data_IF_028855007239
#
_entry.id   IF_028855007239
#
_cell.length_a   1.000
_cell.length_b   1.000
_cell.length_c   1.000
_cell.angle_alpha   90.00
_cell.angle_beta   90.00
_cell.angle_gamma   90.00
#
_symmetry.space_group_name_H-M   'P 1'
#
loop_
_entity.id
_entity.type
_entity.pdbx_description
1 polymer ?
#
# COMPACT_ATOMS: atom_id res chain seq x y z
N UNK A 1 -36.10 18.92 -58.47
CA UNK A 1 -37.06 20.23 -57.39
C UNK A 1 -36.33 20.27 -56.47
N UNK A 2 -35.30 21.27 -55.61
CA UNK A 2 -35.87 22.58 -54.80
C UNK A 2 -37.12 22.38 -54.62
N UNK A 3 -37.28 22.07 -53.17
CA UNK A 3 -37.85 23.67 -52.29
C UNK A 3 -37.07 23.74 -50.76
N UNK A 4 -37.37 24.72 -50.97
CA UNK A 4 -37.11 25.53 -49.31
C UNK A 4 -37.53 25.90 -47.79
N UNK A 5 -37.28 25.98 -46.93
CA UNK A 5 -37.86 26.77 -45.87
C UNK A 5 -38.85 25.97 -44.66
N UNK A 6 -38.81 26.25 -43.28
CA UNK A 6 -38.06 27.48 -42.73
C UNK A 6 -38.33 27.12 -41.40
N UNK A 7 -37.46 27.89 -40.58
CA UNK A 7 -37.28 27.94 -38.92
C UNK A 7 -38.10 28.18 -38.09
N UNK A 8 -38.46 27.80 -36.97
CA UNK A 8 -39.07 28.66 -36.10
C UNK A 8 -38.06 28.28 -34.94
N UNK A 9 -37.63 29.43 -33.92
CA UNK A 9 -37.42 29.84 -32.69
C UNK A 9 -38.13 29.68 -32.15
N UNK A 10 -38.85 29.16 -30.87
CA UNK A 10 -39.33 29.69 -29.54
C UNK A 10 -38.78 29.03 -28.44
N UNK A 11 -38.43 30.62 -28.16
CA UNK A 11 -37.55 30.94 -26.37
C UNK A 11 -38.91 30.45 -25.50
N UNK A 12 -38.95 29.58 -24.52
CA UNK A 12 -39.40 29.85 -23.34
C UNK A 12 -38.66 30.02 -22.25
N UNK A 13 -39.11 30.85 -21.42
CA UNK A 13 -38.70 31.86 -20.09
C UNK A 13 -38.02 30.68 -18.86
N UNK A 14 -36.98 31.43 -18.42
CA UNK A 14 -36.46 30.70 -17.14
C UNK A 14 -37.39 31.10 -16.14
N UNK A 15 -37.83 30.26 -15.18
CA UNK A 15 -37.45 30.63 -13.69
C UNK A 15 -37.41 29.62 -12.68
N UNK A 16 -36.71 29.92 -11.58
CA UNK A 16 -35.78 29.44 -10.97
C UNK A 16 -36.64 28.06 -9.51
N UNK A 17 -36.48 27.13 -9.74
CA UNK A 17 -36.53 26.13 -8.95
C UNK A 17 -35.55 25.71 -8.23
N UNK A 18 -35.31 26.54 -6.83
CA UNK A 18 -34.40 26.32 -5.68
C UNK A 18 -34.97 24.48 -5.28
N UNK A 19 -33.72 23.89 -5.36
CA UNK A 19 -33.59 22.65 -4.44
C UNK A 19 -32.66 21.89 -5.27
N UNK A 20 -31.65 21.84 -4.49
CA UNK A 20 -31.03 20.38 -4.04
C UNK A 20 -29.53 20.29 -4.57
N UNK A 21 -28.41 20.58 -3.71
CA UNK A 21 -27.45 20.49 -3.72
C UNK A 21 -26.95 19.06 -4.02
N UNK A 22 -26.65 18.84 -4.93
CA UNK A 22 -26.68 16.92 -5.96
C UNK A 22 -25.11 16.85 -5.69
N UNK A 23 -24.26 16.03 -5.08
CA UNK A 23 -22.88 15.19 -5.36
C UNK A 23 -22.07 15.86 -6.74
N UNK A 24 -21.93 16.94 -7.02
CA UNK A 24 -21.47 17.29 -8.26
C UNK A 24 -19.85 17.33 -8.07
N UNK A 25 -19.49 17.36 -6.14
CA UNK A 25 -18.04 18.11 -6.00
C UNK A 25 -17.27 16.97 -5.85
N UNK A 26 -16.96 15.46 -6.14
CA UNK A 26 -16.24 14.66 -6.26
C UNK A 26 -14.98 14.47 -8.07
N UNK A 27 -16.58 15.12 -8.73
CA UNK A 27 -16.02 14.36 -9.76
C UNK A 27 -15.20 15.64 -10.39
N UNK A 28 -15.22 16.86 -10.16
CA UNK A 28 -14.59 17.64 -10.60
C UNK A 28 -13.43 17.57 -10.27
N UNK A 29 -12.70 16.84 -8.71
CA UNK A 29 -11.13 16.99 -8.26
C UNK A 29 -10.07 15.93 -9.27
N UNK A 30 -10.85 15.04 -10.03
CA UNK A 30 -10.44 14.05 -11.10
C UNK A 30 -9.95 14.89 -11.91
N UNK A 31 -10.25 15.72 -12.77
CA UNK A 31 -10.55 16.68 -13.77
C UNK A 31 -9.31 17.09 -13.83
N UNK A 32 -8.76 17.50 -13.11
CA UNK A 32 -7.18 18.61 -12.74
C UNK A 32 -5.79 17.80 -12.83
N UNK A 33 -5.98 16.53 -12.63
CA UNK A 33 -4.52 15.91 -12.51
C UNK A 33 -3.85 15.44 -13.83
N UNK A 34 -4.77 15.74 -14.82
CA UNK A 34 -4.60 15.00 -16.59
C UNK A 34 -3.56 15.96 -17.21
N UNK A 35 -3.19 17.06 -16.69
CA UNK A 35 -2.43 17.44 -16.96
C UNK A 35 -0.85 17.90 -17.10
N UNK A 36 -0.10 16.93 -16.47
CA UNK A 36 1.18 16.68 -16.28
C UNK A 36 2.07 15.99 -17.35
N UNK A 37 1.60 14.59 -17.89
CA UNK A 37 2.02 13.52 -17.73
C UNK A 37 2.25 13.71 -19.46
N UNK A 38 2.77 14.99 -20.14
CA UNK A 38 3.65 14.78 -21.72
C UNK A 38 4.98 14.49 -21.59
N UNK A 39 5.76 14.17 -20.68
CA UNK A 39 7.00 14.43 -21.32
C UNK A 39 7.53 13.13 -20.55
N UNK A 40 7.26 11.47 -20.84
CA UNK A 40 8.31 10.05 -20.46
C UNK A 40 8.15 9.15 -21.30
N UNK A 41 9.02 9.38 -22.73
CA UNK A 41 9.48 8.08 -23.45
C UNK A 41 10.08 8.31 -24.17
N UNK A 42 11.75 8.16 -23.37
CA UNK A 42 12.77 7.46 -24.48
C UNK A 42 13.76 6.95 -23.54
N UNK A 43 14.39 5.68 -23.60
CA UNK A 43 15.67 5.33 -24.00
C UNK A 43 16.34 5.36 -22.65
N UNK A 44 16.71 3.65 -22.47
CA UNK A 44 17.42 3.14 -21.98
C UNK A 44 18.66 3.27 -22.31
N UNK A 45 19.65 3.90 -21.17
CA UNK A 45 21.46 3.08 -20.78
C UNK A 45 21.35 3.27 -19.16
N UNK A 46 21.64 2.53 -18.45
CA UNK A 46 22.33 2.53 -17.49
C UNK A 46 23.20 3.54 -16.35
N UNK A 47 22.78 4.68 -16.10
CA UNK A 47 23.38 5.81 -15.92
C UNK A 47 24.17 5.87 -14.02
N UNK A 48 25.25 6.34 -13.65
CA UNK A 48 25.09 6.22 -12.46
C UNK A 48 23.61 7.17 -11.30
N UNK A 49 23.62 6.24 -10.39
CA UNK A 49 22.47 6.74 -9.82
C UNK A 49 21.77 8.11 -9.90
N UNK A 50 21.16 8.14 -11.23
CA UNK A 50 19.99 9.09 -12.15
C UNK A 50 19.87 9.83 -10.52
N UNK A 51 19.83 11.48 -10.67
CA UNK A 51 18.84 12.25 -9.33
C UNK A 51 17.47 11.83 -9.48
N UNK A 52 17.34 11.10 -10.95
CA UNK A 52 15.99 10.55 -11.12
C UNK A 52 15.32 9.69 -10.36
N UNK A 53 16.53 8.71 -9.42
CA UNK A 53 15.38 7.68 -8.41
C UNK A 53 15.36 8.77 -6.80
N UNK A 54 16.00 9.92 -6.51
CA UNK A 54 15.58 10.23 -5.89
C UNK A 54 14.25 11.37 -6.61
N UNK A 55 14.76 12.22 -7.60
CA UNK A 55 13.13 13.01 -7.98
C UNK A 55 11.94 12.26 -8.12
N UNK A 56 11.86 10.66 -8.68
CA UNK A 56 10.85 9.85 -8.85
C UNK A 56 10.18 9.08 -7.00
N UNK A 57 11.18 9.43 -5.96
CA UNK A 57 10.76 9.11 -5.23
C UNK A 57 10.02 10.27 -3.70
N UNK A 58 11.15 11.52 -4.33
CA UNK A 58 10.22 12.54 -3.81
C UNK A 58 8.66 13.41 -5.14
N UNK A 59 8.53 12.84 -6.15
CA UNK A 59 7.44 12.86 -7.03
C UNK A 59 6.26 12.22 -6.37
N UNK A 60 6.85 10.82 -6.34
CA UNK A 60 5.95 9.69 -5.91
C UNK A 60 5.10 9.88 -4.03
N UNK A 61 6.51 10.72 -3.31
CA UNK A 61 5.77 10.85 -2.10
C UNK A 61 4.94 12.57 -1.87
N UNK A 62 5.28 13.05 -3.02
CA UNK A 62 4.64 14.13 -3.28
C UNK A 62 2.92 14.08 -3.50
N UNK A 63 2.88 12.94 -4.49
CA UNK A 63 1.63 12.48 -5.29
C UNK A 63 0.82 11.73 -4.32
N UNK A 64 1.40 11.07 -3.74
CA UNK A 64 0.79 10.36 -2.42
C UNK A 64 0.07 11.34 -1.15
N UNK A 65 0.66 12.43 -0.52
CA UNK A 65 0.23 12.87 0.06
C UNK A 65 -1.20 13.59 -0.74
N UNK A 66 -1.15 14.10 -1.78
CA UNK A 66 -1.87 15.23 -2.73
C UNK A 66 -3.09 14.38 -2.99
N UNK A 67 -2.84 12.91 -3.10
CA UNK A 67 -4.10 12.39 -3.83
C UNK A 67 -4.97 12.01 -2.61
N UNK A 68 -4.73 11.82 -1.45
CA UNK A 68 -5.29 11.30 0.01
C UNK A 68 -6.00 12.61 0.30
N UNK A 69 -5.40 13.80 0.55
CA UNK A 69 -5.66 15.35 1.21
C UNK A 69 -7.39 15.16 1.19
N UNK A 70 -7.94 15.63 0.18
CA UNK A 70 -9.26 15.71 -0.03
C UNK A 70 -10.23 14.61 0.37
N UNK A 71 -9.65 13.76 0.30
CA UNK A 71 -10.29 12.54 0.70
C UNK A 71 -10.52 12.44 2.17
N UNK A 72 -9.30 12.38 2.82
CA UNK A 72 -9.61 12.71 4.20
C UNK A 72 -10.25 13.68 4.74
N UNK A 73 -9.85 14.95 4.29
CA UNK A 73 -10.68 15.98 4.56
C UNK A 73 -11.99 15.92 4.26
N UNK A 74 -12.73 15.14 3.36
CA UNK A 74 -14.30 14.98 3.32
C UNK A 74 -14.65 13.60 3.98
N UNK A 75 -13.54 12.46 4.87
CA UNK A 75 -14.32 11.71 5.60
C UNK A 75 -14.21 12.72 7.42
N UNK A 76 -13.46 13.64 7.87
CA UNK A 76 -13.49 14.15 8.71
C UNK A 76 -14.72 15.20 9.19
N UNK A 77 -15.60 15.51 8.10
CA UNK A 77 -17.02 15.90 7.97
C UNK A 77 -17.89 15.31 8.20
N UNK A 78 -17.91 13.31 8.28
CA UNK A 78 -18.32 12.34 8.80
C UNK A 78 -19.48 12.95 10.25
N UNK A 79 -20.53 12.94 10.29
CA UNK A 79 -21.49 12.46 11.33
C UNK A 79 -20.41 12.06 12.37
N UNK A 80 -20.43 13.01 13.44
CA UNK A 80 -19.06 11.94 14.32
C UNK A 80 -19.93 10.68 15.44
N UNK A 81 -21.24 10.47 15.60
CA UNK A 81 -21.86 9.97 16.25
C UNK A 81 -22.06 8.09 15.33
N UNK A 82 -22.23 8.56 13.83
CA UNK A 82 -22.36 7.63 13.22
C UNK A 82 -21.18 7.23 12.44
N UNK A 83 -20.34 7.31 12.12
CA UNK A 83 -18.63 7.53 11.83
C UNK A 83 -17.71 7.87 13.02
N UNK A 84 -17.64 8.09 14.27
CA UNK A 84 -16.27 8.18 14.71
C UNK A 84 -14.78 8.10 14.68
N UNK A 85 -15.04 6.54 14.10
CA UNK A 85 -13.45 6.55 13.36
C UNK A 85 -13.14 7.31 12.35
N UNK A 86 -14.02 7.22 11.75
CA UNK A 86 -13.48 8.16 10.36
C UNK A 86 -13.13 9.93 10.60
N UNK A 87 -13.76 10.44 11.45
CA UNK A 87 -13.37 11.58 12.54
C UNK A 87 -12.04 11.52 13.27
N UNK A 88 -12.19 10.73 13.86
CA UNK A 88 -10.87 10.13 15.42
C UNK A 88 -10.00 10.20 14.01
N UNK A 89 -9.43 9.60 12.92
CA UNK A 89 -8.67 9.37 12.23
C UNK A 89 -8.11 10.68 11.26
N UNK A 90 -9.02 11.52 10.90
CA UNK A 90 -9.01 12.28 10.41
C UNK A 90 -8.22 14.03 11.24
N UNK A 91 -8.43 13.86 12.25
CA UNK A 91 -8.12 14.54 13.32
C UNK A 91 -6.47 13.89 13.87
N UNK A 92 -6.61 12.87 13.61
CA UNK A 92 -4.82 11.89 13.70
C UNK A 92 -4.22 12.28 12.55
N UNK A 93 -4.94 12.30 11.43
CA UNK A 93 -3.70 12.48 10.10
C UNK A 93 -3.61 14.24 10.09
N UNK A 94 -4.55 15.28 10.33
CA UNK A 94 -4.27 16.49 10.39
C UNK A 94 -3.41 16.82 11.36
N UNK A 95 -3.23 16.16 12.60
CA UNK A 95 -2.11 16.68 13.43
C UNK A 95 -0.72 15.49 13.37
N UNK A 96 -0.66 14.70 12.40
CA UNK A 96 0.58 14.14 12.13
C UNK A 96 1.19 14.96 10.61
N UNK A 97 -0.21 15.73 9.99
CA UNK A 97 0.46 15.96 8.72
C UNK A 97 0.61 17.55 8.76
N UNK A 98 0.36 18.20 10.07
CA UNK A 98 0.50 19.66 10.38
C UNK A 98 1.56 19.88 9.48
N UNK A 99 2.47 21.03 8.62
CA UNK A 99 2.84 22.15 8.26
C UNK A 99 3.53 21.19 7.35
N UNK A 100 3.07 20.11 6.82
CA UNK A 100 3.18 19.17 5.26
C UNK A 100 2.72 20.35 4.76
N UNK A 101 3.63 20.32 3.11
CA UNK A 101 3.00 21.36 2.01
C UNK A 101 3.48 20.36 0.80
N UNK A 102 2.80 19.47 0.15
CA UNK A 102 3.62 18.76 -0.82
C UNK A 102 4.08 19.25 -2.08
N UNK A 103 3.55 20.81 -2.20
CA UNK A 103 4.21 21.99 -3.10
C UNK A 103 5.49 22.21 -2.78
N UNK A 104 6.25 21.32 -1.59
CA UNK A 104 7.77 21.97 -1.36
C UNK A 104 8.35 20.44 -1.32
N UNK A 105 9.56 20.66 -1.33
CA UNK A 105 10.99 19.68 -1.20
C UNK A 105 10.49 19.14 -0.17
N UNK A 106 10.49 17.94 -0.07
CA UNK A 106 10.60 16.74 0.98
C UNK A 106 11.16 17.12 2.15
N UNK A 107 12.20 17.69 1.96
CA UNK A 107 13.25 17.72 3.23
C UNK A 107 12.66 18.93 4.39
N UNK A 108 11.91 19.99 3.02
CA UNK A 108 10.80 20.89 4.36
C UNK A 108 9.58 20.30 5.03
N UNK A 109 9.75 19.35 5.03
CA UNK A 109 8.28 18.33 5.63
C UNK A 109 8.78 18.16 6.76
N UNK A 110 7.40 18.04 7.63
CA UNK A 110 7.46 17.77 8.97
C UNK A 110 7.80 15.76 9.01
N UNK A 111 8.92 15.78 10.04
CA UNK A 111 9.15 13.97 9.90
C UNK A 111 7.59 13.40 10.13
N UNK A 112 6.79 12.35 9.01
CA UNK A 112 5.28 11.74 9.36
C UNK A 112 5.92 10.25 9.58
N UNK A 113 5.85 9.95 10.95
CA UNK A 113 5.65 8.27 11.02
C UNK A 113 4.72 7.70 10.33
N UNK A 114 4.52 6.89 9.20
CA UNK A 114 3.63 6.71 8.71
C UNK A 114 2.75 5.51 9.21
N UNK A 115 4.16 4.66 9.68
CA UNK A 115 3.56 3.38 10.62
C UNK A 115 2.33 3.95 11.79
N UNK A 116 3.22 4.84 12.37
CA UNK A 116 2.15 5.47 13.81
C UNK A 116 0.77 5.97 13.03
N UNK A 117 1.08 6.63 12.02
CA UNK A 117 -0.19 7.18 11.72
C UNK A 117 -1.26 5.82 11.13
N UNK A 118 -0.75 5.15 10.54
CA UNK A 118 -1.77 3.80 9.68
C UNK A 118 -1.71 2.62 10.60
N UNK A 119 -0.39 1.81 10.73
CA UNK A 119 -0.37 0.25 11.10
C UNK A 119 -0.79 0.37 12.67
N UNK A 120 -0.66 1.01 13.41
CA UNK A 120 -0.15 1.02 14.80
C UNK A 120 -1.09 2.07 15.42
N UNK A 121 -2.33 2.82 14.17
CA UNK A 121 -3.05 3.21 14.60
C UNK A 121 -3.94 3.15 14.72
N UNK A 122 -5.00 2.89 16.34
CA UNK A 122 -6.27 2.32 16.03
C UNK A 122 -7.49 2.99 15.58
N UNK A 123 -7.47 4.20 15.57
CA UNK A 123 -8.71 5.13 14.87
C UNK A 123 -8.66 4.66 13.36
N UNK A 124 -7.53 4.69 12.52
CA UNK A 124 -7.37 4.12 11.27
C UNK A 124 -7.95 2.87 10.97
N UNK A 125 -7.29 1.96 11.86
CA UNK A 125 -8.36 0.57 11.61
C UNK A 125 -10.09 0.61 11.91
N UNK A 126 -9.98 1.16 13.12
CA UNK A 126 -11.37 1.94 13.76
C UNK A 126 -12.16 2.58 11.71
N UNK A 127 -11.82 3.52 11.49
CA UNK A 127 -11.95 4.32 10.01
C UNK A 127 -12.51 2.81 8.76
N UNK A 128 -11.18 2.26 8.61
CA UNK A 128 -11.55 1.58 7.77
C UNK A 128 -12.71 0.73 7.93
N UNK A 129 -13.17 -0.33 9.26
CA UNK A 129 -14.21 -1.00 9.72
C UNK A 129 -15.39 0.01 9.33
N UNK A 130 -15.44 1.31 9.44
CA UNK A 130 -16.49 2.12 9.38
C UNK A 130 -16.75 2.81 7.59
N UNK A 131 -15.90 2.34 6.86
CA UNK A 131 -16.18 2.36 5.83
C UNK A 131 -16.32 0.99 5.01
N UNK A 132 -16.98 0.69 4.00
CA UNK A 132 -17.51 -0.52 3.03
C UNK A 132 -16.52 -1.40 3.20
N UNK A 133 -15.94 -2.40 3.29
CA UNK A 133 -15.46 -3.36 2.89
C UNK A 133 -14.60 -3.42 1.86
N UNK A 134 -13.24 -3.65 1.91
CA UNK A 134 -12.51 -3.28 0.44
C UNK A 134 -13.72 -2.18 -0.91
N UNK A 135 -13.57 -1.22 0.02
CA UNK A 135 -13.81 0.22 -0.98
C UNK A 135 -12.75 0.86 -1.24
N UNK A 136 -12.67 1.05 -2.79
CA UNK A 136 -11.64 0.86 -3.64
C UNK A 136 -10.93 2.28 -3.35
N UNK A 137 -11.85 3.05 -2.57
CA UNK A 137 -11.24 4.68 -2.63
C UNK A 137 -10.21 4.65 -1.09
N UNK A 138 -10.97 3.94 -0.27
CA UNK A 138 -10.27 3.84 1.04
C UNK A 138 -8.78 2.81 1.17
N UNK A 139 -8.60 1.91 0.11
CA UNK A 139 -7.55 1.36 -0.41
C UNK A 139 -6.72 2.17 -1.11
N UNK A 140 -6.84 3.09 -1.72
CA UNK A 140 -6.61 3.98 -2.55
C UNK A 140 -5.56 5.24 -1.41
N UNK A 141 -6.83 4.99 -0.72
CA UNK A 141 -6.29 6.19 0.72
C UNK A 141 -5.16 5.99 1.48
N UNK A 142 -5.49 4.13 1.60
CA UNK A 142 -4.12 3.40 2.40
C UNK A 142 -2.94 3.90 1.66
N UNK A 143 -2.93 3.35 0.31
CA UNK A 143 -1.71 3.64 -0.60
C UNK A 143 -1.40 4.69 -0.48
N UNK A 144 -1.89 5.72 -0.92
CA UNK A 144 -1.58 6.81 -0.90
C UNK A 144 -0.76 7.43 0.49
N UNK A 145 -1.02 7.10 1.43
CA UNK A 145 -0.62 7.50 2.92
C UNK A 145 0.53 6.95 2.90
N UNK A 146 1.01 5.54 2.20
CA UNK A 146 1.84 4.86 2.55
C UNK A 146 3.32 5.57 1.80
N UNK A 147 2.38 6.09 -0.04
CA UNK A 147 3.24 6.30 -0.50
C UNK A 147 4.04 7.71 -0.46
N UNK A 148 3.53 8.59 0.01
CA UNK A 148 3.80 9.40 1.05
C UNK A 148 4.65 9.33 2.35
N UNK A 149 4.44 8.58 2.90
CA UNK A 149 5.67 7.98 3.96
C UNK A 149 6.84 7.71 3.17
N UNK A 150 6.81 7.06 1.82
CA UNK A 150 7.83 6.08 1.19
C UNK A 150 7.73 5.39 0.77
N UNK A 151 6.89 4.29 1.61
CA UNK A 151 6.05 3.31 1.47
C UNK A 151 5.66 2.67 0.40
N UNK A 152 6.48 2.77 -0.95
CA UNK A 152 6.69 2.27 -2.26
C UNK A 152 5.80 1.06 -2.70
N UNK A 153 6.80 0.04 -2.05
CA UNK A 153 6.17 -1.42 -2.16
C UNK A 153 4.55 -1.90 -1.24
N UNK A 154 4.53 -1.32 -0.43
CA UNK A 154 3.40 -1.45 0.68
C UNK A 154 2.19 -1.05 -0.29
N UNK A 155 2.49 0.14 -1.01
CA UNK A 155 1.39 0.64 -1.62
C UNK A 155 1.07 0.19 -2.81
N UNK A 156 2.07 -0.42 -3.61
CA UNK A 156 2.38 -1.57 -4.37
C UNK A 156 1.07 -2.37 -4.42
N UNK A 157 0.96 -2.84 -3.51
CA UNK A 157 0.55 -4.21 -2.95
C UNK A 157 -1.22 -3.97 -2.80
N UNK A 158 -0.93 -2.61 -1.83
CA UNK A 158 -2.63 -2.55 -1.68
C UNK A 158 -3.09 -2.14 -2.97
N UNK A 159 -2.35 -1.08 -3.96
CA UNK A 159 -2.75 -1.05 -5.14
C UNK A 159 -3.44 -2.39 -5.82
N UNK A 160 -2.44 -3.18 -6.02
CA UNK A 160 -3.06 -4.32 -6.68
C UNK A 160 -4.71 -5.53 -6.15
N UNK A 161 -4.59 -4.88 -4.83
CA UNK A 161 -5.49 -5.47 -4.09
C UNK A 161 -7.09 -4.53 -4.56
N UNK A 162 -6.70 -3.46 -4.65
CA UNK A 162 -7.97 -2.47 -4.55
C UNK A 162 -8.25 -2.80 -6.33
N UNK A 163 -7.52 -3.12 -7.00
CA UNK A 163 -8.44 -3.58 -7.94
C UNK A 163 -9.43 -4.65 -8.16
N UNK A 164 -8.88 -5.56 -7.11
CA UNK A 164 -9.63 -6.98 -6.83
C UNK A 164 -11.14 -6.45 -6.41
N UNK A 165 -11.08 -5.13 -5.97
CA UNK A 165 -12.77 -4.47 -5.18
C UNK A 165 -13.63 -4.73 -6.14
N UNK A 166 -15.04 -4.88 -5.23
CA UNK A 166 -15.74 -5.09 -6.06
C UNK A 166 -17.16 -3.81 -6.61
N UNK A 167 -17.22 -4.07 -7.68
CA UNK A 167 -18.28 -2.34 -8.14
C UNK A 167 -17.22 -1.07 -8.47
N UNK A 168 -16.26 -1.28 -8.71
CA UNK A 168 -14.83 -0.57 -9.06
C UNK A 168 -15.22 0.45 -10.55
N UNK A 169 -15.20 1.38 -10.26
CA UNK A 169 -15.80 2.30 -11.70
C UNK A 169 -14.38 2.41 -12.38
N UNK A 170 -14.20 2.70 -13.43
CA UNK A 170 -13.67 3.04 -14.21
C UNK A 170 -12.75 4.18 -14.16
N UNK A 171 -12.72 5.30 -13.57
CA UNK A 171 -12.31 6.37 -13.08
C UNK A 171 -11.28 5.76 -11.79
N UNK A 172 -12.16 5.18 -11.27
CA UNK A 172 -10.91 4.59 -9.82
C UNK A 172 -10.03 3.84 -10.43
N UNK A 173 -10.47 2.73 -11.43
CA UNK A 173 -9.56 1.90 -11.88
C UNK A 173 -8.14 3.11 -12.38
N UNK A 174 -8.70 3.39 -13.30
CA UNK A 174 -7.60 4.56 -13.68
C UNK A 174 -6.60 5.36 -12.50
N UNK A 175 -7.39 5.70 -11.41
CA UNK A 175 -6.38 6.49 -10.66
C UNK A 175 -5.68 4.73 -10.07
N UNK A 176 -6.11 4.25 -9.74
CA UNK A 176 -5.29 3.10 -8.57
C UNK A 176 -4.50 2.75 -10.15
N UNK A 177 -5.03 2.60 -11.18
CA UNK A 177 -3.36 2.36 -12.11
C UNK A 177 -2.50 3.79 -12.34
N UNK A 178 -2.57 4.67 -12.36
CA UNK A 178 -1.64 5.80 -12.30
C UNK A 178 -1.03 5.72 -11.01
N UNK A 179 -1.54 5.60 -9.55
CA UNK A 179 -0.76 5.36 -8.50
C UNK A 179 0.25 4.35 -8.82
N UNK A 180 -0.14 3.22 -8.95
CA UNK A 180 0.08 2.06 -9.56
C UNK A 180 1.92 2.10 -10.16
N UNK A 181 1.06 2.66 -11.19
CA UNK A 181 2.86 3.17 -12.26
C UNK A 181 3.83 3.86 -11.52
N UNK A 182 2.88 5.01 -10.71
CA UNK A 182 4.37 5.93 -9.89
C UNK A 182 5.25 5.07 -8.66
N UNK A 183 4.31 4.24 -7.72
CA UNK A 183 5.11 3.20 -7.20
C UNK A 183 6.01 2.56 -7.59
N UNK A 184 5.53 1.70 -8.91
CA UNK A 184 6.48 0.62 -9.35
C UNK A 184 7.66 1.28 -9.97
N UNK A 185 7.71 2.86 -10.57
CA UNK A 185 8.81 3.47 -11.02
C UNK A 185 9.72 4.03 -9.80
N UNK A 186 9.48 3.95 -8.92
CA UNK A 186 9.95 3.89 -7.95
C UNK A 186 10.92 3.02 -7.02
N UNK A 187 10.07 1.69 -7.26
CA UNK A 187 10.90 0.61 -7.01
C UNK A 187 11.97 0.37 -8.13
N UNK A 188 11.48 0.15 -9.37
CA UNK A 188 12.22 -0.25 -10.49
C UNK A 188 13.60 0.94 -10.14
N UNK A 189 13.69 1.79 -10.15
CA UNK A 189 14.84 2.84 -10.33
C UNK A 189 15.62 2.73 -9.11
N UNK A 190 15.01 2.23 -7.64
CA UNK A 190 15.58 2.07 -6.47
C UNK A 190 16.46 0.86 -6.36
N UNK A 191 15.52 -0.63 -6.86
CA UNK A 191 16.09 -1.56 -7.04
C UNK A 191 17.65 -1.57 -7.99
N UNK A 192 17.45 -0.90 -9.57
CA UNK A 192 18.61 -0.54 -9.99
C UNK A 192 20.10 -0.24 -9.47
N UNK A 193 19.36 1.22 -8.00
CA UNK A 193 20.73 1.39 -7.21
C UNK A 193 21.49 0.08 -6.65
N UNK A 194 20.67 -0.50 -6.08
CA UNK A 194 20.84 -2.46 -5.15
C UNK A 194 21.91 -3.25 -6.19
N UNK A 195 21.72 -2.93 -7.21
CA UNK A 195 22.52 -3.65 -8.55
C UNK A 195 24.04 -3.48 -8.68
N UNK A 196 24.38 -1.99 -8.28
CA UNK A 196 25.44 -1.91 -8.03
C UNK A 196 26.24 -2.69 -6.93
N UNK A 197 26.03 -3.00 -5.73
CA UNK A 197 26.32 -3.40 -4.68
C UNK A 197 26.01 -5.17 -4.90
N UNK A 198 25.16 -5.64 -5.48
CA UNK A 198 24.91 -6.98 -5.81
C UNK A 198 26.65 -7.04 -6.97
N UNK A 199 26.93 -6.46 -7.80
CA UNK A 199 27.75 -6.81 -9.08
C UNK A 199 29.50 -6.71 -8.15
N UNK A 200 29.26 -5.89 -6.58
CA UNK A 200 29.96 -5.88 -5.96
C UNK A 200 30.29 -7.31 -4.96
N UNK A 201 29.33 -7.55 -4.40
CA UNK A 201 29.54 -9.07 -3.89
C UNK A 201 29.91 -9.56 -4.21
N UNK A 202 29.40 -9.88 -5.94
CA UNK A 202 29.60 -11.39 -6.76
C UNK A 202 31.36 -11.46 -7.03
N UNK A 203 32.11 -10.27 -6.71
CA UNK A 203 33.49 -9.89 -7.19
C UNK A 203 34.29 -10.17 -6.09
N UNK A 204 33.96 -11.20 -4.88
CA UNK A 204 33.80 -10.95 -3.37
C UNK A 204 34.45 -9.58 -2.81
N UNK A 205 34.19 -8.23 -3.30
CA UNK A 205 34.27 -7.00 -2.65
C UNK A 205 33.05 -6.70 -1.61
N UNK A 206 32.55 -7.31 -0.49
CA UNK A 206 31.85 -7.55 0.39
C UNK A 206 31.71 -6.08 1.20
N UNK A 207 32.77 -5.20 1.63
CA UNK A 207 32.90 -4.39 2.18
C UNK A 207 32.25 -3.22 1.26
N UNK A 208 32.49 -3.15 0.13
CA UNK A 208 32.41 -2.12 -1.06
C UNK A 208 30.84 -2.20 -1.45
N UNK A 209 30.04 -3.61 -1.59
CA UNK A 209 28.59 -3.88 -1.52
C UNK A 209 28.28 -3.36 -0.63
N UNK A 210 28.59 -3.78 1.15
CA UNK A 210 27.53 -2.79 2.50
C UNK A 210 27.59 -1.53 1.82
N UNK A 211 28.88 -1.05 1.34
CA UNK A 211 28.76 0.40 1.20
C UNK A 211 27.80 0.93 0.00
N UNK A 212 27.81 0.31 -1.26
CA UNK A 212 26.68 0.85 -1.98
C UNK A 212 25.14 0.51 -1.31
N UNK A 213 25.18 -0.23 -0.39
CA UNK A 213 23.27 -0.60 0.06
C UNK A 213 23.15 0.46 0.95
N UNK A 214 24.02 1.04 1.62
CA UNK A 214 24.14 2.04 2.87
C UNK A 214 23.89 3.30 2.36
N UNK A 215 24.86 3.26 0.84
CA UNK A 215 24.18 4.79 0.02
C UNK A 215 23.07 4.54 -1.04
N UNK A 216 22.88 3.10 -1.93
CA UNK A 216 20.81 3.11 -1.75
C UNK A 216 19.87 3.77 -0.57
N UNK A 217 20.74 2.58 0.52
CA UNK A 217 19.40 3.43 2.15
C UNK A 217 19.63 4.77 2.11
N UNK A 218 20.60 5.84 2.15
CA UNK A 218 20.55 6.66 2.09
C UNK A 218 19.01 7.74 1.77
N UNK A 219 18.86 6.87 0.14
CA UNK A 219 18.05 7.88 -1.25
C UNK A 219 16.90 7.41 -0.85
N UNK A 220 16.57 5.70 -0.59
CA UNK A 220 15.44 5.26 -0.21
C UNK A 220 15.45 4.34 1.03
N UNK A 221 15.20 5.04 2.58
CA UNK A 221 15.33 4.25 3.28
C UNK A 221 14.02 2.80 3.75
N UNK A 222 13.03 3.12 2.82
CA UNK A 222 12.39 1.96 3.22
C UNK A 222 12.39 1.00 1.87
N UNK A 223 13.77 1.02 1.57
CA UNK A 223 14.46 0.00 0.36
C UNK A 223 14.07 -1.39 0.88
N UNK A 224 13.67 -2.25 0.88
CA UNK A 224 13.68 -3.56 1.38
C UNK A 224 14.49 -4.47 1.16
N UNK A 225 14.80 -4.07 -0.40
CA UNK A 225 15.66 -5.08 -1.04
C UNK A 225 17.27 -4.89 -0.90
N UNK A 226 17.10 -3.23 -0.69
CA UNK A 226 18.85 -3.39 -0.16
C UNK A 226 19.14 -3.77 1.28
N UNK A 227 17.97 -3.59 2.61
CA UNK A 227 18.07 -3.62 3.49
C UNK A 227 18.20 -5.32 3.59
N UNK A 228 17.77 -6.27 2.82
CA UNK A 228 17.83 -7.58 2.33
C UNK A 228 19.56 -8.05 1.65
N UNK A 229 19.87 -7.14 1.50
CA UNK A 229 21.01 -7.42 0.64
C UNK A 229 21.91 -7.16 1.77
N UNK A 230 22.11 -5.96 2.36
CA UNK A 230 22.65 -5.59 3.44
C UNK A 230 22.94 -6.03 4.28
N UNK A 231 21.57 -7.17 4.90
CA UNK A 231 21.99 -8.24 5.74
C UNK A 231 22.54 -9.11 5.30
N UNK A 232 22.48 -9.62 4.38
CA UNK A 232 23.25 -10.70 4.03
C UNK A 232 24.46 -10.65 4.00
N UNK A 233 24.96 -9.13 2.97
CA UNK A 233 26.64 -9.20 3.08
C UNK A 233 27.14 -8.99 4.22
N UNK A 234 25.79 -8.42 5.45
CA UNK A 234 26.96 -8.44 6.56
C UNK A 234 27.09 -9.45 7.41
N UNK A 235 25.76 -10.53 7.15
CA UNK A 235 25.78 -12.27 7.30
C UNK A 235 27.04 -12.76 6.83
N UNK A 236 27.65 -12.71 5.61
CA UNK A 236 28.75 -13.22 4.84
C UNK A 236 29.99 -12.86 5.47
N UNK A 237 30.18 -11.63 5.72
CA UNK A 237 31.55 -10.74 6.70
C UNK A 237 31.42 -11.69 7.27
N UNK A 238 30.38 -11.87 8.02
CA UNK A 238 30.84 -12.30 9.55
C UNK A 238 30.48 -13.82 9.53
N UNK A 239 29.96 -14.60 8.87
CA UNK A 239 30.69 -15.65 8.85
C UNK A 239 32.06 -15.82 8.54
N UNK A 240 32.51 -15.96 7.63
CA UNK A 240 33.85 -15.08 6.65
C UNK A 240 34.79 -15.29 7.84
N UNK A 241 34.74 -13.67 8.77
CA UNK A 241 35.28 -13.46 9.41
C UNK A 241 36.04 -14.71 10.93
N UNK A 242 34.46 -15.87 10.84
CA UNK A 242 34.80 -16.78 11.84
C UNK A 242 35.41 -18.07 11.44
N UNK A 243 35.54 -18.17 10.20
CA UNK A 243 36.25 -19.04 9.12
C UNK A 243 35.39 -19.68 8.62
N UNK A 244 34.31 -19.85 8.84
CA UNK A 244 33.04 -20.42 8.46
C UNK A 244 33.07 -20.68 7.32
N UNK A 245 32.27 -21.43 6.57
CA UNK A 245 31.77 -21.54 4.78
C UNK A 245 30.65 -20.57 4.53
N UNK A 246 30.96 -19.57 3.67
CA UNK A 246 29.91 -18.74 3.43
C UNK A 246 28.66 -19.57 2.63
N UNK A 247 27.44 -19.17 2.80
CA UNK A 247 26.07 -19.53 2.78
C UNK A 247 26.07 -19.25 0.97
N UNK A 248 26.01 -20.39 0.25
CA UNK A 248 25.49 -19.64 -1.13
C UNK A 248 24.43 -19.07 -1.45
N UNK A 249 24.70 -18.30 -2.55
CA UNK A 249 23.79 -16.79 -2.44
C UNK A 249 22.95 -17.56 -2.78
N UNK A 250 21.24 -16.69 -2.45
CA UNK A 250 19.75 -17.29 -2.71
C UNK A 250 19.32 -18.42 -1.82
N UNK A 251 20.44 -18.74 -0.67
CA UNK A 251 20.29 -19.94 0.64
C UNK A 251 19.80 -18.71 1.55
N UNK A 252 17.99 -19.68 1.98
CA UNK A 252 17.29 -19.10 3.24
C UNK A 252 18.17 -20.03 4.23
N UNK A 253 18.63 -19.13 5.07
CA UNK A 253 18.84 -19.67 6.31
C UNK A 253 18.01 -19.56 8.03
N UNK A 254 17.45 -20.53 8.50
CA UNK A 254 16.71 -20.51 9.31
C UNK A 254 16.95 -21.28 10.64
N UNK A 255 17.18 -21.35 11.79
CA UNK A 255 17.14 -22.29 13.36
C UNK A 255 18.38 -22.04 13.76
N UNK A 256 18.59 -22.61 14.68
CA UNK A 256 19.80 -21.48 16.08
C UNK A 256 21.07 -22.47 15.54
N UNK A 257 21.17 -22.71 14.19
CA UNK A 257 22.68 -22.57 14.20
C UNK A 257 23.00 -20.94 13.00
N UNK A 258 21.68 -20.21 12.83
CA UNK A 258 21.96 -18.75 12.37
C UNK A 258 22.42 -17.99 13.53
N UNK A 259 23.72 -17.42 13.17
CA UNK A 259 24.56 -15.99 13.71
C UNK A 259 23.50 -15.04 14.37
N UNK A 260 23.77 -15.12 16.00
CA UNK A 260 22.90 -14.22 16.10
C UNK A 260 23.27 -12.63 16.26
N UNK A 261 23.70 -11.86 15.46
CA UNK A 261 24.39 -10.94 15.05
C UNK A 261 22.89 -9.64 14.43
N UNK A 262 22.56 -8.80 15.77
CA UNK A 262 21.82 -8.23 15.86
C UNK A 262 21.81 -7.11 14.67
N UNK A 263 22.82 -6.35 13.66
CA UNK A 263 22.59 -5.49 12.72
C UNK A 263 22.08 -6.51 11.53
N UNK A 264 22.09 -7.79 11.45
CA UNK A 264 21.54 -8.21 10.33
C UNK A 264 20.44 -9.02 10.70
N UNK A 265 20.04 -9.35 11.70
CA UNK A 265 18.54 -9.32 11.77
C UNK A 265 17.34 -8.04 12.19
N UNK A 266 18.51 -7.20 12.40
CA UNK A 266 17.75 -5.92 12.18
C UNK A 266 17.38 -5.50 10.80
N UNK A 267 18.16 -5.90 9.82
CA UNK A 267 18.20 -5.84 8.07
C UNK A 267 16.88 -6.79 8.06
N UNK A 268 17.18 -7.94 8.16
CA UNK A 268 16.22 -8.43 7.77
C UNK A 268 14.96 -8.67 8.33
N UNK A 269 14.26 -7.57 9.42
CA UNK A 269 13.66 -7.04 9.80
C UNK A 269 12.54 -5.95 9.12
N UNK A 270 14.01 -4.99 8.87
CA UNK A 270 13.34 -4.22 7.97
C UNK A 270 12.71 -4.24 6.68
N UNK A 271 13.75 -5.60 5.57
CA UNK A 271 13.26 -6.01 4.78
C UNK A 271 12.25 -6.19 5.10
N UNK A 272 11.80 -7.10 5.85
CA UNK A 272 10.22 -7.85 6.23
C UNK A 272 9.48 -6.20 6.33
N UNK A 273 9.45 -5.51 6.77
CA UNK A 273 8.54 -4.10 7.23
C UNK A 273 8.13 -3.83 6.21
N UNK A 274 8.93 -3.41 5.07
CA UNK A 274 8.41 -2.93 4.15
C UNK A 274 8.31 -3.32 2.65
N UNK A 275 8.70 -5.13 2.67
CA UNK A 275 8.00 -5.63 1.54
C UNK A 275 7.65 -6.77 2.23
N UNK A 276 6.20 -7.13 3.19
CA UNK A 276 6.28 -8.35 3.73
C UNK A 276 5.70 -9.65 2.81
N UNK A 277 5.90 -9.52 1.72
CA UNK A 277 6.13 -10.28 0.72
C UNK A 277 7.54 -11.07 -0.07
N UNK A 278 8.68 -10.36 1.01
CA UNK A 278 10.31 -10.63 0.96
C UNK A 278 10.46 -12.02 0.70
N UNK A 279 9.96 -13.10 0.48
CA UNK A 279 10.46 -14.44 1.32
C UNK A 279 12.09 -14.34 1.59
N UNK A 280 13.18 -13.82 1.15
CA UNK A 280 14.49 -14.50 1.21
C UNK A 280 14.76 -13.55 2.56
N UNK A 281 13.75 -12.47 3.07
CA UNK A 281 13.95 -11.44 4.18
C UNK A 281 13.69 -12.32 5.84
N UNK A 282 12.98 -13.86 5.46
CA UNK A 282 12.00 -14.41 6.46
C UNK A 282 13.73 -15.45 6.97
N UNK A 283 14.68 -15.21 7.15
CA UNK A 283 15.52 -15.51 7.78
C UNK A 283 15.86 -15.14 9.09
N UNK A 284 16.83 -16.42 10.20
CA UNK A 284 17.39 -15.97 11.69
C UNK A 284 17.22 -17.04 12.40
N UNK A 285 18.04 -16.57 13.36
CA UNK A 285 17.59 -17.73 14.34
C UNK A 285 16.26 -17.93 15.38
N UNK A 286 15.32 -17.04 15.19
CA UNK A 286 14.25 -16.91 16.20
C UNK A 286 13.28 -18.06 15.46
N UNK A 287 12.32 -18.71 16.71
CA UNK A 287 11.89 -19.65 16.32
C UNK A 287 10.52 -19.59 15.64
N UNK A 288 9.98 -18.59 15.24
CA UNK A 288 8.93 -17.94 14.95
C UNK A 288 9.35 -17.87 13.04
N UNK A 289 10.77 -18.05 12.35
CA UNK A 289 11.48 -17.27 11.29
C UNK A 289 10.83 -18.44 10.74
N UNK A 290 10.67 -19.97 10.84
CA UNK A 290 10.41 -20.87 10.04
C UNK A 290 9.25 -21.47 9.92
N UNK A 291 8.33 -21.39 10.60
CA UNK A 291 6.90 -21.28 10.60
C UNK A 291 6.33 -20.11 9.48
N UNK A 292 6.66 -18.79 9.71
CA UNK A 292 6.43 -17.83 8.59
C UNK A 292 6.89 -17.79 7.64
N UNK A 293 8.25 -18.61 7.06
CA UNK A 293 8.86 -18.35 6.29
C UNK A 293 8.01 -19.47 5.30
N UNK A 294 7.42 -20.71 6.12
CA UNK A 294 6.66 -21.52 5.55
C UNK A 294 5.47 -21.22 4.92
N UNK A 295 4.68 -20.21 5.70
CA UNK A 295 3.39 -19.71 6.08
C UNK A 295 3.67 -18.96 4.40
N UNK A 296 4.62 -17.58 3.90
CA UNK A 296 4.82 -17.10 3.37
C UNK A 296 5.04 -18.00 1.59
N UNK A 297 5.72 -19.30 2.27
CA UNK A 297 5.70 -19.49 0.93
C UNK A 297 4.59 -19.81 -0.07
N UNK A 298 2.98 -20.74 0.89
CA UNK A 298 1.84 -20.89 0.23
C UNK A 298 1.20 -19.90 -0.03
N UNK A 299 1.30 -18.47 0.42
CA UNK A 299 1.06 -17.31 0.30
C UNK A 299 1.57 -16.72 -0.73
N UNK A 300 2.67 -16.85 -1.20
CA UNK A 300 3.09 -16.33 -2.71
C UNK A 300 2.96 -17.23 -3.70
N UNK A 301 2.47 -18.35 -3.55
CA UNK A 301 1.80 -18.81 -4.62
C UNK A 301 0.12 -18.25 -5.05
N UNK A 302 -0.51 -18.14 -4.34
CA UNK A 302 -1.72 -17.77 -3.65
C UNK A 302 -1.69 -15.83 -4.73
N UNK A 303 -0.84 -15.24 -4.14
CA UNK A 303 -0.67 -13.94 -4.29
C UNK A 303 -0.05 -13.71 -5.82
N UNK A 304 0.31 -14.79 -6.62
CA UNK A 304 0.89 -14.68 -7.81
C UNK A 304 -0.26 -14.90 -8.77
N UNK A 305 -1.26 -15.96 -8.43
CA UNK A 305 -2.58 -15.65 -9.03
C UNK A 305 -3.18 -14.23 -8.64
N UNK A 306 -3.16 -13.64 -8.03
CA UNK A 306 -3.93 -12.26 -7.90
C UNK A 306 -3.36 -10.94 -8.92
N UNK A 307 -1.79 -11.17 -8.63
CA UNK A 307 -1.37 -10.49 -9.69
C UNK A 307 -0.90 -10.25 -11.36
N UNK A 308 -0.79 -12.00 -11.49
CA UNK A 308 -0.70 -11.91 -12.80
C UNK A 308 -1.46 -12.36 -13.77
N UNK A 309 -2.98 -11.60 -13.56
CA UNK A 309 -3.99 -10.79 -14.20
C UNK A 309 -4.84 -10.01 -13.92
N UNK A 310 -4.03 -8.61 -13.97
CA UNK A 310 -5.17 -7.24 -13.17
C UNK A 310 -6.34 -6.95 -13.21
N UNK A 311 -6.14 -7.41 -14.32
CA UNK A 311 -8.03 -7.29 -15.19
C UNK A 311 -8.93 -8.09 -14.98
N UNK A 312 -8.22 -9.16 -14.24
CA UNK A 312 -9.00 -10.50 -14.23
C UNK A 312 -9.53 -10.64 -12.76
N UNK A 313 -10.67 -10.91 -12.15
CA UNK A 313 -11.55 -10.98 -10.69
C UNK A 313 -10.06 -12.20 -10.31
N UNK A 314 -9.36 -12.15 -9.38
CA UNK A 314 -8.87 -13.59 -8.60
C UNK A 314 -10.10 -14.31 -7.79
N UNK A 315 -9.96 -15.62 -8.13
CA UNK A 315 -10.70 -16.22 -7.68
C UNK A 315 -10.67 -16.53 -5.84
N UNK A 316 -11.48 -16.12 -5.38
CA UNK A 316 -11.65 -15.65 -3.62
C UNK A 316 -10.95 -16.96 -2.91
N UNK A 317 -10.63 -18.22 -3.80
CA UNK A 317 -10.11 -18.93 -3.06
C UNK A 317 -8.34 -18.52 -2.55
N UNK A 318 -7.57 -17.92 -3.94
CA UNK A 318 -6.23 -17.27 -3.92
C UNK A 318 -6.72 -15.87 -2.99
N UNK A 319 -7.11 -15.14 -2.93
CA UNK A 319 -7.45 -13.75 -1.90
C UNK A 319 -7.35 -14.33 -0.54
N UNK A 320 -8.06 -15.81 0.15
CA UNK A 320 -8.35 -15.81 1.48
C UNK A 320 -6.61 -16.52 1.37
N UNK A 321 -6.29 -17.79 0.54
CA UNK A 321 -5.02 -18.14 1.35
C UNK A 321 -3.98 -17.18 1.25
N UNK A 322 -3.91 -16.03 0.53
CA UNK A 322 -3.03 -14.77 0.66
C UNK A 322 -3.36 -14.11 2.46
N UNK A 323 -4.51 -14.06 2.40
CA UNK A 323 -4.88 -13.64 3.42
C UNK A 323 -4.48 -13.87 4.63
N UNK A 324 -4.52 -15.29 4.69
CA UNK A 324 -4.00 -16.10 5.70
C UNK A 324 -2.51 -16.78 5.90
N UNK A 325 -1.99 -16.33 4.52
CA UNK A 325 -0.53 -16.91 4.82
C UNK A 325 -0.01 -15.66 5.38
N UNK A 326 -0.84 -14.24 5.07
CA UNK A 326 0.00 -13.29 5.23
C UNK A 326 -0.22 -12.84 6.89
N UNK A 327 -1.37 -13.49 7.50
CA UNK A 327 -1.62 -13.60 9.21
C UNK A 327 -0.36 -14.07 9.88
N UNK A 328 -0.04 -15.61 9.17
CA UNK A 328 0.26 -15.93 9.47
C UNK A 328 1.75 -15.57 9.53
N UNK A 329 1.98 -15.22 8.78
CA UNK A 329 3.79 -14.99 8.32
C UNK A 329 4.12 -13.53 8.79
N UNK A 330 3.01 -12.60 9.77
CA UNK A 330 3.13 -11.37 10.29
C UNK A 330 3.04 -10.71 9.96
N UNK A 331 2.08 -11.02 8.86
CA UNK A 331 1.61 -8.95 7.46
C UNK A 331 0.52 -9.02 7.88
N UNK A 332 0.21 -8.62 9.40
CA UNK A 332 -1.03 -8.21 9.28
C UNK A 332 -1.57 -7.62 8.56
N UNK A 333 -1.27 -6.71 8.45
CA UNK A 333 -1.97 -4.92 7.68
C UNK A 333 -2.29 -5.49 6.44
N UNK A 334 -1.36 -6.31 5.67
CA UNK A 334 -1.44 -6.87 3.93
C UNK A 334 -2.41 -8.08 4.37
N UNK A 335 -2.64 -8.93 5.09
CA UNK A 335 -3.38 -9.25 5.33
C UNK A 335 -4.94 -9.32 5.99
N UNK A 336 -5.55 -8.23 6.36
CA UNK A 336 -6.53 -7.57 6.66
C UNK A 336 -6.94 -6.98 5.63
N UNK A 337 -6.29 -5.97 5.09
CA UNK A 337 -6.41 -5.37 3.56
C UNK A 337 -6.84 -6.10 2.39
N UNK A 338 -6.37 -7.54 2.05
CA UNK A 338 -6.98 -8.75 1.29
C UNK A 338 -8.20 -9.39 1.85
N UNK A 339 -8.35 -9.76 3.34
CA UNK A 339 -9.65 -10.07 3.84
C UNK A 339 -10.74 -9.13 3.54
N UNK A 340 -10.62 -7.35 4.09
CA UNK A 340 -11.44 -7.06 3.64
C UNK A 340 -12.23 -6.96 2.13
N UNK A 341 -11.30 -6.91 1.08
CA UNK A 341 -11.76 -7.17 -0.70
C UNK A 341 -12.30 -8.74 -0.75
N UNK A 342 -12.14 -9.60 0.30
CA UNK A 342 -13.31 -10.91 0.27
C UNK A 342 -14.72 -10.80 1.02
N UNK A 343 -14.70 -10.07 2.19
CA UNK A 343 -15.85 -9.50 2.96
C UNK A 343 -16.71 -8.89 1.80
N UNK A 344 -15.77 -7.74 1.13
CA UNK A 344 -16.32 -6.98 0.20
C UNK A 344 -17.34 -7.07 -0.71
N UNK A 345 -16.88 -8.65 -1.49
CA UNK A 345 -16.82 -9.20 -2.45
C UNK A 345 -18.31 -10.09 -2.18
N UNK A 346 -18.53 -10.94 -0.73
CA UNK A 346 -19.23 -11.72 -0.27
C UNK A 346 -20.87 -10.21 0.19
N UNK A 347 -19.93 -9.26 0.25
CA UNK A 347 -21.58 -8.28 1.21
C UNK A 347 -21.44 -8.60 2.29
N UNK A 348 -20.56 -8.83 2.96
CA UNK A 348 -20.92 -8.73 4.43
C UNK A 348 -19.61 -9.52 5.17
N UNK A 349 -19.76 -9.20 6.61
CA UNK A 349 -18.55 -10.25 7.54
C UNK A 349 -18.99 -11.66 7.47
N UNK A 350 -18.55 -12.91 7.37
CA UNK A 350 -19.06 -14.08 7.88
C UNK A 350 -18.12 -14.65 9.44
N UNK A 351 -18.55 -15.62 9.99
CA UNK A 351 -18.25 -15.73 11.40
C UNK A 351 -16.52 -15.86 11.78
N UNK A 352 -15.82 -16.39 10.33
CA UNK A 352 -14.36 -16.92 10.26
C UNK A 352 -14.05 -15.14 10.72
N UNK A 353 -14.37 -14.54 9.19
CA UNK A 353 -13.37 -12.98 9.36
C UNK A 353 -14.13 -12.22 10.42
N UNK A 354 -14.68 -12.29 11.87
CA UNK A 354 -14.45 -12.01 12.82
C UNK A 354 -13.12 -12.26 13.80
N UNK A 355 -12.89 -13.94 13.98
CA UNK A 355 -11.62 -14.47 14.54
C UNK A 355 -10.98 -14.04 13.39
N UNK A 356 -10.45 -13.85 12.18
CA UNK A 356 -9.20 -13.43 11.62
C UNK A 356 -8.72 -11.86 11.98
N UNK A 357 -9.72 -11.00 11.84
CA UNK A 357 -10.03 -9.35 12.18
C UNK A 357 -9.34 -9.41 13.61
N UNK A 358 -10.41 -9.59 14.67
CA UNK A 358 -9.46 -10.15 15.96
C UNK A 358 -8.25 -10.55 16.25
N UNK A 359 -7.26 -11.26 15.43
CA UNK A 359 -6.02 -11.96 15.57
C UNK A 359 -4.78 -10.93 15.02
N UNK A 360 -5.32 -10.09 13.89
CA UNK A 360 -4.71 -9.14 13.32
C UNK A 360 -4.76 -7.49 13.85
N UNK A 361 -5.88 -7.47 14.15
CA UNK A 361 -6.18 -5.78 14.62
C UNK A 361 -5.39 -5.53 16.14
N UNK A 362 -5.36 -7.03 16.83
CA UNK A 362 -4.66 -7.00 17.86
C UNK A 362 -3.23 -6.75 17.86
N UNK A 363 -2.70 -7.73 17.04
CA UNK A 363 -1.11 -7.29 16.68
C UNK A 363 -0.34 -6.43 16.00
N UNK A 364 -2.27 -5.57 15.47
CA UNK A 364 -1.55 -4.32 15.05
C UNK A 364 -1.22 -2.83 15.72
N UNK A 365 -2.65 -2.80 16.23
CA UNK A 365 -2.93 -1.59 17.69
C UNK A 365 -3.38 -1.84 18.70
N UNK A 366 -2.59 -3.20 19.60
CA UNK A 366 -3.60 -3.08 20.91
C UNK A 366 -4.16 -2.42 21.62
N UNK A 367 -4.98 -2.34 22.05
CA UNK A 367 -5.47 -1.40 23.47
C UNK A 367 -6.78 -1.20 23.01
N UNK A 368 -7.60 -0.90 23.96
CA UNK A 368 -8.72 -0.50 24.40
C UNK A 368 -9.53 -0.01 23.41
N UNK A 369 -8.93 0.77 22.24
CA UNK A 369 -9.81 1.59 21.10
C UNK A 369 -9.92 0.08 20.05
N UNK A 370 -8.86 -0.35 19.84
CA UNK A 370 -8.89 -1.95 19.18
C UNK A 370 -9.72 -2.67 19.31
N UNK A 371 -10.12 -3.17 20.86
CA UNK A 371 -11.26 -3.94 21.34
C UNK A 371 -12.78 -3.20 21.26
N UNK A 372 -12.48 -1.58 21.48
CA UNK A 372 -13.83 -0.91 20.84
C UNK A 372 -14.23 -0.79 19.60
N UNK A 373 -13.35 -1.31 18.70
CA UNK A 373 -13.67 -1.73 17.39
C UNK A 373 -13.83 -2.91 17.22
N UNK A 374 -13.80 -3.75 17.85
CA UNK A 374 -13.92 -5.48 17.42
C UNK A 374 -15.58 -5.74 18.21
N UNK A 375 -15.48 -5.37 19.46
CA UNK A 375 -16.92 -4.95 20.29
C UNK A 375 -18.21 -4.31 18.86
N UNK A 376 -17.52 -3.11 18.20
CA UNK A 376 -18.66 -2.60 17.25
C UNK A 376 -18.87 -3.77 15.90
N UNK A 377 -17.72 -4.06 15.72
CA UNK A 377 -17.87 -5.48 14.70
C UNK A 377 -18.79 -6.44 14.86
N UNK A 378 -19.05 -7.06 16.08
CA UNK A 378 -20.18 -7.95 16.70
C UNK A 378 -21.45 -7.13 16.48
N UNK A 379 -21.74 -6.15 15.93
CA UNK A 379 -23.14 -5.64 16.19
C UNK A 379 -23.86 -6.21 14.54
N UNK A 380 -25.22 -6.99 14.53
CA UNK A 380 -25.07 -7.12 13.22
C UNK A 380 -26.02 -6.13 12.00
N UNK A 381 -26.02 -4.62 13.12
CA UNK A 381 -26.61 -3.50 12.14
C UNK A 381 -25.94 -2.68 12.30
N UNK A 382 -24.68 -2.61 11.73
CA UNK A 382 -23.40 -1.91 11.74
C UNK A 382 -23.98 -0.95 10.37
N UNK A 383 -23.95 0.50 10.67
CA UNK A 383 -24.13 1.66 9.70
C UNK A 383 -22.60 1.75 8.63
N UNK A 384 -22.31 1.21 7.30
CA UNK A 384 -21.17 1.12 6.88
C UNK A 384 -21.50 2.72 5.29
N UNK A 385 -19.89 3.90 5.38
CA UNK A 385 -20.03 4.49 4.43
C UNK A 385 -19.32 4.24 3.22
N UNK A 386 -20.18 4.03 1.95
CA UNK A 386 -19.49 4.22 1.20
C UNK A 386 -18.74 5.27 -0.03
N UNK A 387 -17.42 5.40 -0.03
CA UNK A 387 -16.63 6.03 -0.57
C UNK A 387 -16.64 6.14 -1.81
N UNK A 388 -16.94 5.39 -2.68
CA UNK A 388 -17.34 4.79 -3.94
C UNK A 388 -18.56 4.65 -4.13
N UNK A 389 -18.95 4.96 -5.51
CA UNK A 389 -20.64 5.16 -5.81
C UNK A 389 -20.45 3.47 -7.04
N UNK A 390 -21.14 2.57 -6.15
CA UNK A 390 -21.13 1.42 -6.66
C UNK A 390 -21.93 1.23 -8.44
N UNK A 391 -21.03 1.04 -9.20
CA UNK A 391 -21.71 0.70 -10.58
C UNK A 391 -22.79 -0.23 -10.19
N UNK A 392 -24.17 -0.85 -10.63
CA UNK A 392 -24.57 -1.95 -10.29
C UNK A 392 -24.41 -2.63 -11.68
N UNK A 393 -23.64 -4.39 -10.99
CA UNK A 393 -22.99 -5.52 -11.60
C UNK A 393 -23.89 -5.71 -13.18
N UNK A 394 -23.93 -5.03 -14.27
CA UNK A 394 -24.51 -6.12 -15.54
C UNK A 394 -24.29 -7.12 -15.00
N UNK A 395 -25.12 -8.08 -14.73
CA UNK A 395 -25.33 -9.48 -14.57
C UNK A 395 -25.69 -9.73 -16.02
N UNK A 396 -24.67 -10.09 -16.80
CA UNK A 396 -24.21 -10.88 -18.00
C UNK A 396 -25.32 -12.10 -17.90
N UNK A 397 -26.23 -12.52 -18.66
CA UNK A 397 -27.08 -13.64 -18.56
C UNK A 397 -25.80 -14.95 -18.98
#
# INVERSE_FOLDING_TARGET
>A
MRHRFGRRFHRAAARPIAGGLTNHGLLFVVAALVSATAIYARGQEALPLKKSATEHLVEARQFGWLAVASIIDNLGKSDPKKFPGLRAFSEDYAKATRGLDPSRPPEEWPAVDVDALITRNPNFWRANYEVRPGDPAWMYTHAGLLLGGGEATRAQQILALARQSRGTPKQMHDALDQMLSVAESVIRDANEAVGGGIKLYDKGDKDGAIGRYRDALKVWPQNSFAHYELGLSLHARAVEARGEEVPKLGTIQVGPRFPKIPEVEECFARARRHDPLRLEAYQGAGPEVLPRLVALQECLKAWAVIVASPAMRAPEGALLETSEGCQLAGAHELALVVRQVVVGRRGGLGRSDHIFITTSLRALAPGPQSEATLKYLDNPRIEMRSLTDVEPENTQP
#
